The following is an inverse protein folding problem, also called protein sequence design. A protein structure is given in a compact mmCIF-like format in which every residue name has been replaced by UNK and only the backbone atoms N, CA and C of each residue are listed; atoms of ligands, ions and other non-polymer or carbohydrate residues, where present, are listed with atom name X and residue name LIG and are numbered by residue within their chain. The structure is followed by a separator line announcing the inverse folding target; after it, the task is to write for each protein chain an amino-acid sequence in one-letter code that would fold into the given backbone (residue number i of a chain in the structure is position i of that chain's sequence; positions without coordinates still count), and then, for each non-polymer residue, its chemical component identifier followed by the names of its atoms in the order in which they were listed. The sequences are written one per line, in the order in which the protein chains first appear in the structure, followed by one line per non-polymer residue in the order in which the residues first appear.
data_IF_256340819721
#
_entry.id   IF_256340819721
#
_cell.length_a   1.000
_cell.length_b   1.000
_cell.length_c   1.000
_cell.angle_alpha   90.00
_cell.angle_beta   90.00
_cell.angle_gamma   90.00
#
_symmetry.space_group_name_H-M   'P 1'
#
loop_
_entity.id
_entity.type
_entity.pdbx_description
1 polymer ?
#
# COMPACT_ATOMS: atom_id res chain seq x y z
N UNK A 1 -6.90 5.69 20.03
CA UNK A 1 -6.68 5.74 19.06
C UNK A 1 -6.12 4.91 18.32
N UNK A 2 -6.69 4.18 18.24
CA UNK A 2 -6.30 2.58 17.59
C UNK A 2 -7.00 2.01 16.51
N UNK A 3 -8.34 2.51 16.28
CA UNK A 3 -9.23 2.15 15.21
C UNK A 3 -8.60 2.19 13.53
N UNK A 4 -7.52 3.61 13.55
CA UNK A 4 -6.97 4.11 12.74
C UNK A 4 -5.91 3.05 12.03
N UNK A 5 -4.98 2.27 13.00
CA UNK A 5 -4.49 1.69 12.89
C UNK A 5 -4.82 -0.04 11.71
N UNK A 6 -5.73 -0.29 12.41
CA UNK A 6 -5.83 -1.28 11.46
C UNK A 6 -6.76 -1.28 10.15
N UNK A 7 -7.55 -0.28 10.31
CA UNK A 7 -7.99 0.36 9.04
C UNK A 7 -6.74 0.59 7.92
N UNK A 8 -6.19 1.22 8.08
CA UNK A 8 -4.76 1.80 7.49
C UNK A 8 -3.84 0.19 7.33
N UNK A 9 -3.80 -0.65 7.99
CA UNK A 9 -3.20 -1.97 7.66
C UNK A 9 -3.84 -2.67 6.83
N UNK A 10 -5.15 -2.80 6.77
CA UNK A 10 -5.89 -3.47 6.05
C UNK A 10 -5.94 -2.92 4.34
N UNK A 11 -5.73 -1.46 4.61
CA UNK A 11 -5.44 -0.58 3.12
C UNK A 11 -4.96 -0.78 2.47
N UNK A 12 -3.19 -0.50 3.45
CA UNK A 12 -1.85 -1.07 3.02
C UNK A 12 -1.97 -2.32 2.33
N UNK A 13 -2.40 -3.29 3.17
CA UNK A 13 -2.01 -4.94 2.41
C UNK A 13 -2.78 -5.36 0.84
N UNK A 14 -4.12 -4.27 1.18
CA UNK A 14 -4.84 -4.10 -0.08
C UNK A 14 -4.14 -3.57 -1.44
N UNK A 15 -3.70 -2.81 -0.99
CA UNK A 15 -2.72 -1.98 -2.34
C UNK A 15 -1.78 -3.20 -2.63
N UNK A 16 -0.78 -3.50 -1.69
CA UNK A 16 0.21 -4.65 -1.93
C UNK A 16 -0.65 -5.77 -2.95
N UNK A 17 -1.67 -6.37 -2.25
CA UNK A 17 -2.28 -7.38 -3.37
C UNK A 17 -2.58 -6.77 -4.69
N UNK A 18 -3.13 -5.72 -4.82
CA UNK A 18 -2.82 -5.34 -6.34
C UNK A 18 -1.81 -4.63 -6.90
N UNK A 19 -0.79 -4.35 -6.53
CA UNK A 19 0.45 -4.32 -6.93
C UNK A 19 1.21 -5.30 -7.53
N UNK A 20 1.15 -6.45 -6.40
CA UNK A 20 1.07 -8.18 -6.92
C UNK A 20 0.38 -8.43 -7.99
N UNK A 21 -0.93 -8.50 -8.19
CA UNK A 21 -1.52 -8.46 -9.50
C UNK A 21 -1.08 -8.04 -10.43
N UNK A 22 -0.78 -6.60 -10.31
CA UNK A 22 -0.31 -5.83 -11.89
C UNK A 22 0.53 -6.38 -12.31
N UNK A 23 1.83 -6.65 -11.41
CA UNK A 23 3.23 -7.56 -11.25
C UNK A 23 3.11 -8.81 -12.03
N UNK A 24 1.66 -9.79 -11.64
CA UNK A 24 1.52 -10.90 -12.08
C UNK A 24 1.31 -10.78 -13.29
N UNK A 25 0.56 -10.14 -14.25
CA UNK A 25 -0.16 -9.50 -15.16
C UNK A 25 1.19 -8.79 -16.22
N UNK A 26 2.43 -8.32 -15.81
CA UNK A 26 3.28 -7.87 -16.59
C UNK A 26 2.94 -6.01 -17.11
N UNK A 27 1.89 -6.02 -16.14
CA UNK A 27 1.55 -4.15 -15.73
C UNK A 27 2.26 -3.86 -14.66
N UNK A 28 2.27 -2.13 -14.72
CA UNK A 28 3.00 -1.28 -13.69
C UNK A 28 2.37 -0.28 -13.57
N UNK A 29 1.66 0.09 -12.86
CA UNK A 29 1.10 1.27 -12.72
C UNK A 29 1.96 2.29 -11.77
N UNK A 30 3.33 3.25 -12.63
CA UNK A 30 4.17 3.85 -11.84
C UNK A 30 3.38 4.85 -11.05
N UNK A 31 2.18 5.32 -11.19
CA UNK A 31 1.58 7.03 -10.61
C UNK A 31 1.18 6.49 -9.06
N UNK A 32 0.60 5.35 -9.32
CA UNK A 32 0.09 5.03 -8.25
C UNK A 32 0.90 4.39 -7.06
N UNK A 33 1.72 3.54 -7.84
CA UNK A 33 2.97 2.67 -6.73
C UNK A 33 4.27 4.06 -5.89
N UNK A 34 3.95 5.46 -6.70
CA UNK A 34 4.86 6.38 -6.28
C UNK A 34 4.18 7.17 -5.65
N UNK A 35 2.75 7.64 -5.69
CA UNK A 35 1.61 7.99 -4.66
C UNK A 35 1.54 7.21 -3.53
N UNK A 36 1.41 5.33 -3.77
CA UNK A 36 1.35 4.92 -2.59
C UNK A 36 2.39 4.42 -1.45
N UNK A 37 3.63 4.71 -2.41
CA UNK A 37 4.93 4.85 -0.91
C UNK A 37 5.40 6.53 -0.29
N UNK A 38 5.05 7.16 -1.37
CA UNK A 38 4.94 8.84 -0.80
C UNK A 38 4.16 8.88 0.72
N UNK A 39 3.18 8.63 0.16
CA UNK A 39 1.60 8.80 1.24
C UNK A 39 1.26 7.40 2.05
N UNK A 40 2.35 6.41 2.47
CA UNK A 40 2.49 5.71 3.47
C UNK A 40 3.48 5.96 4.11
N UNK A 41 2.63 6.30 5.14
CA UNK A 41 3.10 6.36 6.97
C UNK A 41 3.97 5.52 7.04
N UNK A 42 5.41 6.21 7.59
CA UNK A 42 6.51 5.17 7.84
C UNK A 42 6.28 4.12 9.40
N UNK A 43 4.97 3.28 8.48
CA UNK A 43 5.02 2.68 9.85
C UNK A 43 6.21 1.65 10.73
N UNK A 44 7.22 2.25 10.41
CA UNK A 44 8.35 2.22 11.56
C UNK A 44 8.55 2.83 12.62
N UNK A 45 7.58 3.25 13.58
CA UNK A 45 7.24 3.87 14.39
C UNK A 45 7.41 2.99 15.40
N UNK A 46 8.57 1.98 16.48
CA UNK A 46 9.00 1.28 17.36
C UNK A 46 8.23 0.59 17.63
#
# INVERSE_FOLDING_TARGET
MEQSHEKNKKFYTNCTQYFEFLRKKGIKDYEFEDEFYFTMPAISNK
#
